data_IF_958182443991
#
_entry.id   IF_958182443991
#
_cell.length_a   1.000
_cell.length_b   1.000
_cell.length_c   1.000
_cell.angle_alpha   90.00
_cell.angle_beta   90.00
_cell.angle_gamma   90.00
#
_symmetry.space_group_name_H-M   'P 1'
#
loop_
_entity.id
_entity.type
_entity.pdbx_description
1 polymer ?
#
# COMPACT_ATOMS: atom_id res chain seq x y z
N UNK A 1 -20.99 9.11 10.79
CA UNK A 1 -22.05 8.01 10.97
C UNK A 1 -23.16 8.44 10.08
N UNK A 2 -23.01 7.36 9.17
CA UNK A 2 -23.89 7.72 7.09
C UNK A 2 -23.52 5.97 7.42
N UNK A 3 -24.54 5.48 8.12
CA UNK A 3 -24.31 3.96 7.51
C UNK A 3 -25.67 3.83 6.52
N UNK A 4 -25.01 3.24 5.04
CA UNK A 4 -25.32 3.04 3.87
C UNK A 4 -25.60 1.59 3.51
N UNK A 5 -26.30 0.87 3.66
CA UNK A 5 -26.70 -0.49 3.13
C UNK A 5 -27.49 -0.76 1.98
N UNK A 6 -26.59 -0.75 0.61
CA UNK A 6 -27.29 -0.73 -0.10
C UNK A 6 -28.17 -2.58 -0.54
N UNK A 7 -29.39 -2.30 -0.64
CA UNK A 7 -29.89 -3.75 -0.53
C UNK A 7 -30.39 -3.50 -2.66
N UNK A 8 -29.72 -4.52 -2.87
CA UNK A 8 -30.06 -4.80 -4.56
C UNK A 8 -30.85 -6.65 -4.50
N UNK A 9 -31.80 -6.79 -4.34
CA UNK A 9 -32.54 -8.17 -4.75
C UNK A 9 -31.92 -8.75 -5.78
N UNK A 10 -32.54 -9.95 -5.22
CA UNK A 10 -31.74 -11.47 -5.77
C UNK A 10 -32.01 -11.99 -7.39
N UNK A 11 -31.26 -12.31 -7.88
CA UNK A 11 -31.72 -12.63 -9.64
C UNK A 11 -30.15 -12.64 -10.20
N UNK A 12 -29.40 -13.56 -10.06
CA UNK A 12 -28.09 -13.60 -10.92
C UNK A 12 -27.09 -12.64 -10.16
N UNK A 13 -26.64 -13.63 -8.32
CA UNK A 13 -25.13 -13.42 -8.28
C UNK A 13 -24.46 -11.65 -7.80
N UNK A 14 -25.74 -10.75 -7.09
CA UNK A 14 -25.06 -9.78 -6.34
C UNK A 14 -24.80 -10.27 -5.23
N UNK A 15 -23.20 -10.05 -4.84
CA UNK A 15 -22.54 -10.44 -3.95
C UNK A 15 -22.10 -9.09 -3.14
N UNK A 16 -22.90 -9.01 -2.11
CA UNK A 16 -22.31 -7.82 -0.99
C UNK A 16 -21.34 -8.56 -0.61
N UNK A 17 -20.01 -7.96 -0.48
CA UNK A 17 -18.99 -8.37 0.18
C UNK A 17 -19.00 -7.43 1.91
N UNK A 18 -19.78 -8.30 2.45
CA UNK A 18 -19.45 -7.59 4.41
C UNK A 18 -17.72 -7.67 4.80
N UNK A 19 -16.94 -7.39 4.94
CA UNK A 19 -15.70 -7.29 5.67
C UNK A 19 -16.08 -7.38 6.93
N UNK A 20 -16.10 -8.72 7.39
CA UNK A 20 -16.19 -9.25 9.04
C UNK A 20 -15.98 -10.55 8.90
N UNK A 21 -14.31 -10.76 9.49
CA UNK A 21 -13.80 -11.52 10.15
C UNK A 21 -14.24 -11.83 11.36
N UNK A 22 -14.36 -12.86 12.24
CA UNK A 22 -14.08 -13.87 12.29
C UNK A 22 -15.06 -15.21 12.95
N UNK A 23 -15.62 -15.77 12.19
CA UNK A 23 -16.36 -16.71 12.97
C UNK A 23 -16.15 -18.29 11.63
N UNK A 24 -14.86 -19.24 11.77
CA UNK A 24 -15.51 -20.34 12.30
C UNK A 24 -16.69 -21.40 11.62
N UNK A 25 -16.54 -21.80 10.17
CA UNK A 25 -17.17 -23.70 10.19
C UNK A 25 -16.09 -23.77 8.88
N UNK A 26 -14.65 -24.74 9.40
CA UNK A 26 -15.18 -25.84 9.09
C UNK A 26 -16.02 -26.63 8.03
N UNK A 27 -14.99 -26.80 6.86
CA UNK A 27 -15.54 -27.65 5.76
C UNK A 27 -14.05 -29.30 5.81
N UNK A 28 -14.89 -30.08 6.53
CA UNK A 28 -14.20 -31.18 6.75
C UNK A 28 -13.98 -31.79 5.36
N UNK A 29 -12.91 -31.90 4.57
CA UNK A 29 -12.40 -33.37 4.06
C UNK A 29 -11.62 -34.29 5.10
N UNK A 30 -11.90 -35.36 5.37
CA UNK A 30 -11.72 -36.77 5.99
C UNK A 30 -10.29 -37.03 4.95
N UNK A 31 -9.10 -37.27 5.19
CA UNK A 31 -8.28 -38.66 5.07
C UNK A 31 -7.15 -39.44 5.53
N UNK A 32 -8.11 -40.26 6.06
CA UNK A 32 -7.56 -41.68 6.31
C UNK A 32 -6.57 -41.88 5.99
N UNK A 33 -5.01 -41.36 6.28
CA UNK A 33 -3.79 -42.37 5.93
C UNK A 33 -2.69 -41.80 7.00
N UNK A 34 -2.85 -43.02 8.35
CA UNK A 34 -1.55 -42.69 9.09
C UNK A 34 -0.22 -43.33 7.66
N UNK A 35 0.51 -42.67 7.06
CA UNK A 35 1.75 -42.53 6.60
C UNK A 35 2.85 -42.43 7.00
N UNK A 36 3.24 -43.89 7.86
CA UNK A 36 4.70 -43.63 8.84
C UNK A 36 5.49 -42.67 8.17
N UNK A 37 5.33 -41.75 8.25
CA UNK A 37 6.35 -40.15 8.02
C UNK A 37 7.43 -40.56 8.99
N UNK A 38 8.72 -41.62 9.08
CA UNK A 38 9.49 -41.59 9.96
C UNK A 38 9.93 -40.00 10.51
N UNK A 39 10.23 -40.31 12.00
CA UNK A 39 10.70 -38.93 12.91
C UNK A 39 12.08 -38.74 12.14
N UNK A 40 12.50 -39.05 11.57
CA UNK A 40 14.15 -38.64 10.64
C UNK A 40 13.79 -37.57 9.40
N UNK A 41 12.17 -37.80 8.71
CA UNK A 41 11.80 -36.79 8.15
C UNK A 41 11.23 -35.35 8.59
N UNK A 42 10.58 -35.48 9.86
CA UNK A 42 9.74 -34.42 10.09
C UNK A 42 10.71 -33.65 11.26
N UNK A 43 11.68 -34.16 11.60
CA UNK A 43 13.37 -32.94 11.96
C UNK A 43 13.66 -32.76 10.45
N UNK A 44 13.60 -33.55 9.92
CA UNK A 44 15.15 -32.73 8.39
C UNK A 44 14.19 -32.01 7.73
N UNK A 45 12.33 -32.13 7.60
CA UNK A 45 11.86 -31.14 7.08
C UNK A 45 12.01 -29.94 7.75
N UNK A 46 11.49 -30.36 9.72
CA UNK A 46 12.03 -28.90 10.35
C UNK A 46 13.51 -28.24 10.27
N UNK A 47 14.41 -28.65 9.92
CA UNK A 47 15.21 -28.01 9.53
C UNK A 47 15.85 -27.29 8.72
N UNK A 48 15.34 -27.74 7.87
CA UNK A 48 15.38 -27.49 6.50
C UNK A 48 14.54 -26.11 6.22
N UNK A 49 12.94 -26.18 7.07
CA UNK A 49 12.35 -25.17 6.93
C UNK A 49 12.74 -23.66 8.22
N UNK A 50 13.69 -24.19 9.24
CA UNK A 50 14.34 -22.98 9.59
C UNK A 50 15.78 -22.45 8.61
N UNK A 51 16.20 -23.35 8.40
CA UNK A 51 17.20 -22.93 7.54
C UNK A 51 16.92 -22.16 6.70
N UNK A 52 15.90 -22.42 5.99
CA UNK A 52 15.02 -21.52 4.86
C UNK A 52 14.65 -20.15 5.09
N UNK A 53 14.52 -20.26 5.82
CA UNK A 53 13.63 -18.78 6.85
C UNK A 53 14.68 -17.78 7.14
N UNK A 54 15.96 -18.50 7.57
CA UNK A 54 17.27 -17.60 7.83
C UNK A 54 17.82 -17.62 6.63
N UNK A 55 17.91 -18.21 5.25
CA UNK A 55 17.84 -17.47 3.86
C UNK A 55 17.39 -16.52 3.46
N UNK A 56 16.21 -16.45 3.42
CA UNK A 56 14.92 -15.91 3.33
C UNK A 56 15.32 -14.48 4.13
N UNK A 57 15.24 -14.45 5.07
CA UNK A 57 15.53 -13.27 6.22
C UNK A 57 17.28 -12.31 5.77
N UNK A 58 18.12 -13.41 5.55
CA UNK A 58 20.02 -12.71 5.10
C UNK A 58 19.27 -12.12 3.26
N UNK A 59 18.76 -12.99 2.48
CA UNK A 59 18.37 -12.32 1.68
C UNK A 59 17.65 -10.99 1.37
N UNK A 60 16.64 -10.99 1.91
CA UNK A 60 15.20 -9.99 2.27
C UNK A 60 16.44 -8.68 2.64
N UNK A 61 17.00 -8.60 4.17
CA UNK A 61 18.14 -7.52 4.54
C UNK A 61 19.19 -7.19 3.41
N UNK A 62 19.47 -8.35 2.56
CA UNK A 62 20.73 -7.55 1.87
C UNK A 62 19.92 -6.74 0.79
N UNK A 63 18.89 -7.56 0.22
CA UNK A 63 18.00 -6.40 -0.61
C UNK A 63 17.45 -5.02 -0.17
N UNK A 64 17.39 -5.39 1.11
CA UNK A 64 17.39 -3.93 1.48
C UNK A 64 18.24 -2.69 1.84
N UNK A 65 19.35 -3.72 1.72
CA UNK A 65 21.13 -2.66 2.12
C UNK A 65 21.29 -2.43 0.79
N UNK A 66 20.38 -3.12 -0.36
CA UNK A 66 20.81 -2.83 -1.74
C UNK A 66 19.79 -0.89 -2.29
N UNK A 67 18.82 -0.75 -1.54
CA UNK A 67 18.32 0.32 -1.72
C UNK A 67 19.36 1.64 -2.36
N UNK A 68 19.38 1.88 -3.79
CA UNK A 68 19.91 2.71 -3.67
C UNK A 68 19.50 4.55 -3.01
N UNK A 69 19.13 4.92 -1.49
CA UNK A 69 19.79 6.44 -1.22
C UNK A 69 19.18 7.23 -2.16
N UNK A 70 18.33 7.80 -2.45
CA UNK A 70 17.67 8.54 -3.56
C UNK A 70 17.84 10.23 -2.92
N UNK A 71 19.09 10.40 -3.32
CA UNK A 71 19.06 12.21 -2.65
C UNK A 71 18.59 13.04 -3.70
N UNK A 72 17.00 12.63 -3.14
CA UNK A 72 16.18 14.02 -3.67
C UNK A 72 16.60 14.62 -2.45
N UNK A 73 17.38 15.74 -2.63
CA UNK A 73 17.43 17.22 -1.71
C UNK A 73 16.61 18.25 -2.55
N UNK A 74 15.29 18.13 -1.78
CA UNK A 74 14.42 19.19 -1.30
C UNK A 74 14.62 20.01 -0.07
N UNK A 75 14.73 21.00 -0.43
CA UNK A 75 15.07 21.83 1.18
C UNK A 75 14.00 23.26 1.05
N UNK A 76 12.93 23.36 2.16
CA UNK A 76 12.39 24.30 1.69
C UNK A 76 12.66 25.76 1.31
N UNK A 77 13.83 25.73 1.70
CA UNK A 77 14.81 26.47 1.23
C UNK A 77 15.27 27.25 0.06
N UNK A 78 14.97 26.01 -0.73
CA UNK A 78 16.07 25.98 -2.48
C UNK A 78 15.92 27.46 -2.80
N UNK A 79 14.66 28.12 -2.85
CA UNK A 79 15.01 29.61 -3.60
C UNK A 79 15.08 30.44 -3.00
N UNK A 80 15.34 30.45 -1.81
CA UNK A 80 15.72 31.87 -0.97
C UNK A 80 17.16 32.63 -1.61
N UNK A 81 17.96 31.93 -2.24
CA UNK A 81 18.98 32.65 -3.14
C UNK A 81 18.89 32.69 -4.10
N UNK A 82 17.90 31.98 -4.75
CA UNK A 82 17.68 32.40 -6.38
C UNK A 82 16.82 33.04 -6.95
N UNK A 83 15.49 32.90 -6.06
CA UNK A 83 14.29 33.66 -6.12
C UNK A 83 13.42 33.79 -4.83
N UNK A 84 13.75 34.74 -4.23
CA UNK A 84 12.96 34.61 -2.35
C UNK A 84 11.39 34.91 -2.96
N UNK A 85 11.07 35.62 -3.86
CA UNK A 85 9.73 35.97 -4.21
C UNK A 85 8.92 34.87 -5.01
N UNK A 86 9.76 34.12 -5.04
CA UNK A 86 9.10 32.94 -5.67
C UNK A 86 7.55 32.32 -4.92
N UNK A 87 8.08 31.91 -3.48
CA UNK A 87 6.62 31.70 -2.87
C UNK A 87 5.45 32.06 -2.56
N UNK A 88 5.90 33.61 -2.37
CA UNK A 88 4.88 34.40 -2.20
C UNK A 88 3.99 35.01 -3.35
N UNK A 89 4.68 34.82 -5.13
CA UNK A 89 4.07 35.22 -5.92
C UNK A 89 3.49 33.91 -6.55
N UNK A 90 3.49 32.54 -6.01
CA UNK A 90 2.80 31.52 -6.41
C UNK A 90 1.73 31.51 -5.80
N UNK A 91 1.72 32.43 -4.39
CA UNK A 91 0.73 32.22 -3.40
C UNK A 91 -0.23 33.16 -3.77
N UNK A 92 0.31 34.54 -4.37
CA UNK A 92 -0.74 35.99 -4.82
C UNK A 92 -1.50 35.09 -6.04
N UNK A 93 -1.17 34.65 -7.04
CA UNK A 93 -1.50 33.91 -8.23
C UNK A 93 -2.38 33.14 -7.83
N UNK A 94 -1.95 32.58 -7.69
CA UNK A 94 -3.29 30.82 -7.06
C UNK A 94 -4.43 31.40 -5.64
N UNK A 95 -3.79 32.28 -5.13
CA UNK A 95 -4.71 32.79 -4.02
C UNK A 95 -5.97 33.96 -4.81
N UNK A 96 -5.22 34.55 -5.70
CA UNK A 96 -6.41 35.41 -7.07
C UNK A 96 -7.12 34.60 -7.69
N UNK A 97 -6.65 33.39 -8.30
CA UNK A 97 -7.12 32.45 -9.14
C UNK A 97 -8.21 31.85 -8.19
N UNK A 98 -8.16 31.36 -7.40
CA UNK A 98 -9.28 30.30 -6.42
C UNK A 98 -10.31 31.21 -5.90
N UNK A 99 -9.99 32.66 -6.12
CA UNK A 99 -11.01 33.70 -5.53
C UNK A 99 -11.86 33.29 -6.30
N UNK A 100 -11.73 33.45 -7.60
CA UNK A 100 -12.39 33.68 -8.91
C UNK A 100 -12.84 32.60 -9.43
N UNK A 101 -12.47 31.43 -9.22
CA UNK A 101 -13.07 30.12 -9.34
C UNK A 101 -12.58 28.59 -8.43
N UNK A 102 -12.94 28.45 -7.31
CA UNK A 102 -12.64 28.06 -6.10
C UNK A 102 -12.33 26.43 -6.96
N UNK A 103 -12.86 25.55 -7.77
CA UNK A 103 -12.10 24.40 -8.71
C UNK A 103 -10.70 24.42 -9.05
N UNK A 104 -10.12 25.84 -9.41
CA UNK A 104 -9.06 25.81 -9.53
C UNK A 104 -8.18 25.42 -9.01
N UNK A 105 -8.07 25.34 -7.32
CA UNK A 105 -7.68 24.90 -6.27
C UNK A 105 -7.36 23.17 -6.68
N UNK A 106 -8.65 22.88 -6.68
CA UNK A 106 -8.34 21.50 -6.55
C UNK A 106 -8.20 20.46 -7.62
N UNK A 107 -8.28 21.77 -8.96
CA UNK A 107 -7.39 20.79 -9.95
C UNK A 107 -5.84 20.94 -10.31
N UNK A 108 -5.33 21.98 -9.20
CA UNK A 108 -3.72 21.88 -9.02
C UNK A 108 -3.49 21.07 -8.62
N UNK A 109 -3.89 20.57 -7.42
CA UNK A 109 -3.87 19.57 -6.01
C UNK A 109 -4.25 17.96 -7.22
N UNK A 110 -4.83 18.06 -7.80
CA UNK A 110 -5.05 16.81 -8.89
C UNK A 110 -4.09 16.59 -9.92
N UNK A 111 -3.64 17.75 -10.34
CA UNK A 111 -2.56 17.68 -11.48
C UNK A 111 -1.24 17.56 -10.67
N UNK A 112 -0.87 18.03 -9.40
CA UNK A 112 0.49 17.64 -8.88
C UNK A 112 0.77 15.97 -8.45
N UNK A 113 -0.72 15.34 -8.09
CA UNK A 113 -0.98 14.18 -7.74
C UNK A 113 -0.16 13.42 -9.07
N UNK A 114 -1.36 13.83 -9.90
CA UNK A 114 -1.13 12.92 -11.34
C UNK A 114 0.39 12.85 -12.33
N UNK A 115 0.83 14.09 -11.89
CA UNK A 115 2.36 14.23 -12.22
C UNK A 115 2.88 13.37 -11.45
N UNK A 116 2.96 13.29 -10.18
CA UNK A 116 3.93 12.37 -9.18
C UNK A 116 3.57 10.78 -9.39
N UNK A 117 2.71 10.39 -9.69
CA UNK A 117 2.14 9.01 -9.52
C UNK A 117 1.84 8.63 -11.46
N UNK A 118 2.37 9.01 -12.35
CA UNK A 118 2.07 9.01 -13.99
C UNK A 118 3.78 8.91 -14.30
N UNK A 119 4.76 8.72 -13.46
CA UNK A 119 5.96 8.72 -13.84
C UNK A 119 6.63 7.12 -13.02
#
# INVERSE_FOLDING_TARGET
>A
TLFGCVNGHAGSHRASVCCTWPLYLSSIKSRNTPHQLSTSNYLEMASKSFSSFFFIFFFAAAMFASFPSSNAQLSAGFYDSSCPLAPLTIQTVITAAVLLNPRIGAGLVRLHFHDCFVN
#
